data_IF_069256819378
#
_entry.id   IF_069256819378
#
_cell.length_a   1.000
_cell.length_b   1.000
_cell.length_c   1.000
_cell.angle_alpha   90.00
_cell.angle_beta   90.00
_cell.angle_gamma   90.00
#
_symmetry.space_group_name_H-M   'P 1'
#
loop_
_entity.id
_entity.type
_entity.pdbx_description
1 polymer ?
#
# COMPACT_ATOMS: atom_id res chain seq x y z
N UNK A 1 -35.80 -15.88 17.46
CA UNK A 1 -35.40 -16.40 16.35
C UNK A 1 -34.09 -15.91 15.70
N UNK A 2 -33.19 -16.44 15.23
CA UNK A 2 -32.33 -16.11 14.80
C UNK A 2 -32.31 -16.40 13.41
N UNK A 3 -32.48 -15.68 11.85
CA UNK A 3 -32.28 -16.24 10.74
C UNK A 3 -31.21 -16.83 10.81
N UNK A 4 -31.25 -18.00 10.42
CA UNK A 4 -30.35 -19.19 9.97
C UNK A 4 -29.49 -18.60 8.67
N UNK A 5 -28.08 -18.70 8.87
CA UNK A 5 -27.14 -18.03 7.54
C UNK A 5 -27.78 -18.74 6.32
N UNK A 6 -27.91 -19.86 6.38
CA UNK A 6 -28.59 -20.15 4.87
C UNK A 6 -29.72 -19.49 3.82
N UNK A 7 -30.64 -18.91 4.77
CA UNK A 7 -31.92 -18.25 4.65
C UNK A 7 -31.04 -16.95 3.20
N UNK A 8 -30.19 -16.82 4.12
CA UNK A 8 -29.59 -15.49 3.45
C UNK A 8 -28.83 -15.80 1.93
N UNK A 9 -27.68 -16.99 1.89
CA UNK A 9 -26.70 -16.70 1.00
C UNK A 9 -26.56 -17.98 0.20
N UNK A 10 -27.94 -19.02 0.34
CA UNK A 10 -28.13 -20.24 0.05
C UNK A 10 -26.99 -21.08 0.20
N UNK A 11 -27.07 -22.64 -0.68
CA UNK A 11 -25.98 -23.21 -0.29
C UNK A 11 -24.50 -22.57 -1.07
N UNK A 12 -23.89 -22.21 -0.36
CA UNK A 12 -22.43 -21.96 -0.73
C UNK A 12 -21.77 -22.82 -1.56
N UNK A 13 -21.38 -23.16 -2.38
CA UNK A 13 -20.61 -24.43 -3.36
C UNK A 13 -18.91 -23.41 -2.90
N UNK A 14 -17.90 -24.02 -2.75
CA UNK A 14 -17.29 -23.61 -3.59
C UNK A 14 -16.65 -23.88 -4.62
N UNK A 15 -16.58 -22.67 -5.52
CA UNK A 15 -16.05 -22.46 -7.16
C UNK A 15 -14.68 -23.11 -7.48
N UNK A 16 -14.53 -24.27 -7.84
CA UNK A 16 -13.39 -25.33 -7.55
C UNK A 16 -12.61 -24.52 -8.53
N UNK A 17 -12.91 -23.52 -9.45
CA UNK A 17 -11.87 -23.17 -10.73
C UNK A 17 -11.63 -21.68 -10.26
N UNK A 18 -11.45 -21.10 -9.12
CA UNK A 18 -10.65 -19.69 -8.55
C UNK A 18 -9.11 -20.37 -8.25
N UNK A 19 -7.99 -20.10 -9.12
CA UNK A 19 -6.86 -20.41 -8.40
C UNK A 19 -6.96 -19.74 -7.28
N UNK A 20 -6.23 -20.76 -6.36
CA UNK A 20 -5.91 -20.35 -5.01
C UNK A 20 -4.89 -19.40 -4.89
N UNK A 21 -5.00 -18.61 -3.79
CA UNK A 21 -3.55 -17.30 -3.99
C UNK A 21 -2.04 -18.20 -4.05
N UNK A 22 -2.19 -19.68 -3.81
CA UNK A 22 -0.82 -20.40 -3.91
C UNK A 22 -0.93 -20.94 -5.10
N UNK A 23 -2.11 -21.01 -6.10
CA UNK A 23 -2.08 -21.47 -7.40
C UNK A 23 -1.33 -20.26 -8.40
N UNK A 24 -1.12 -18.98 -8.12
CA UNK A 24 -0.39 -18.07 -8.94
C UNK A 24 1.02 -18.47 -9.37
N UNK A 25 1.36 -18.57 -10.34
CA UNK A 25 2.81 -18.55 -10.19
C UNK A 25 3.89 -17.69 -10.25
N UNK A 26 2.90 -16.92 -9.30
CA UNK A 26 3.80 -15.41 -9.42
C UNK A 26 3.92 -14.89 -7.85
N UNK A 27 2.93 -15.97 -7.03
CA UNK A 27 3.36 -16.19 -5.56
C UNK A 27 4.48 -16.63 -4.77
N UNK A 28 5.34 -17.70 -6.13
CA UNK A 28 6.56 -17.89 -5.46
C UNK A 28 7.58 -17.06 -6.22
N UNK A 29 8.51 -16.44 -5.10
CA UNK A 29 9.70 -16.01 -5.23
C UNK A 29 9.49 -14.19 -4.91
N UNK A 30 8.89 -13.65 -4.27
CA UNK A 30 9.90 -12.68 -4.19
C UNK A 30 11.28 -12.06 -3.64
N UNK A 31 11.60 -13.28 -3.15
CA UNK A 31 13.27 -13.96 -2.74
C UNK A 31 14.37 -13.73 -3.68
N UNK A 32 13.61 -14.26 -5.38
CA UNK A 32 14.95 -13.98 -6.35
C UNK A 32 15.05 -12.70 -6.79
N UNK A 33 14.32 -11.78 -6.01
CA UNK A 33 14.47 -10.35 -6.71
C UNK A 33 16.45 -9.86 -5.97
N UNK A 34 17.27 -9.75 -7.46
CA UNK A 34 18.87 -9.38 -7.22
C UNK A 34 18.42 -7.44 -6.39
N UNK A 35 19.54 -8.07 -5.25
CA UNK A 35 19.06 -6.69 -4.40
C UNK A 35 19.79 -5.47 -5.36
N UNK A 36 18.90 -4.59 -6.16
CA UNK A 36 19.01 -3.49 -7.03
C UNK A 36 19.66 -2.95 -5.73
N UNK A 37 20.61 -2.43 -6.36
CA UNK A 37 21.14 -1.02 -5.54
C UNK A 37 20.39 0.16 -5.50
N UNK A 38 19.10 -0.10 -5.33
CA UNK A 38 18.25 1.03 -5.26
C UNK A 38 18.61 2.26 -5.00
N UNK A 39 18.85 3.10 -6.04
CA UNK A 39 18.79 4.52 -5.66
C UNK A 39 17.63 5.74 -4.73
N UNK A 40 17.40 4.83 -3.35
CA UNK A 40 16.26 5.37 -2.79
C UNK A 40 16.53 6.74 -2.73
N UNK A 41 15.10 7.69 -3.40
CA UNK A 41 14.94 9.03 -3.12
C UNK A 41 14.02 9.46 -2.12
N UNK A 42 14.07 10.08 -1.32
CA UNK A 42 12.97 10.31 -0.16
C UNK A 42 11.76 11.10 -0.66
N UNK A 43 10.39 10.58 -0.48
CA UNK A 43 9.60 11.77 -1.02
C UNK A 43 8.86 11.70 -0.37
N UNK A 44 7.74 12.85 -0.30
CA UNK A 44 6.82 13.59 0.25
C UNK A 44 5.46 13.10 -0.50
N UNK A 45 4.51 12.73 0.68
CA UNK A 45 2.55 12.67 -0.08
C UNK A 45 2.06 13.96 0.25
N UNK A 46 1.69 14.19 -1.57
CA UNK A 46 1.51 15.74 -1.55
C UNK A 46 -0.37 15.73 -1.14
N UNK A 47 -0.78 14.50 -1.70
CA UNK A 47 -2.38 14.65 -0.64
C UNK A 47 -2.40 13.06 -1.79
N UNK A 48 -4.59 12.93 -1.79
CA UNK A 48 -4.67 12.17 -2.66
C UNK A 48 -5.95 13.30 -3.16
N UNK A 49 -6.21 12.36 -4.52
CA UNK A 49 -6.58 13.47 -5.39
C UNK A 49 -7.32 12.58 -6.40
N UNK A 50 -8.59 12.84 -6.40
CA UNK A 50 -9.72 12.14 -7.77
C UNK A 50 -9.47 12.75 -9.10
N UNK A 51 -9.11 11.75 -10.05
CA UNK A 51 -9.28 12.11 -11.86
C UNK A 51 -11.04 11.85 -11.80
N UNK A 52 -11.19 12.94 -12.34
CA UNK A 52 -12.51 13.29 -12.64
C UNK A 52 -12.87 11.98 -14.62
N UNK A 53 -12.04 11.78 -14.85
CA UNK A 53 -12.56 11.13 -16.27
C UNK A 53 -13.33 10.20 -16.40
N UNK A 54 -14.10 10.07 -16.97
CA UNK A 54 -15.02 8.78 -16.42
C UNK A 54 -15.23 8.11 -18.06
N UNK A 55 -14.26 7.71 -18.58
CA UNK A 55 -14.85 6.94 -19.81
C UNK A 55 -14.63 5.75 -19.92
N UNK A 56 -13.79 4.99 -18.98
CA UNK A 56 -14.40 3.35 -19.00
C UNK A 56 -15.55 2.95 -18.07
N UNK A 57 -15.36 3.37 -16.80
CA UNK A 57 -16.02 2.57 -15.57
C UNK A 57 -17.15 3.19 -15.25
N UNK A 58 -17.27 4.53 -15.30
CA UNK A 58 -18.00 5.55 -14.97
C UNK A 58 -18.29 6.16 -13.66
N UNK A 59 -16.80 5.19 -12.88
CA UNK A 59 -16.14 5.56 -11.49
C UNK A 59 -15.20 6.36 -11.16
N UNK A 60 -15.52 7.75 -10.56
CA UNK A 60 -13.90 8.41 -10.23
C UNK A 60 -12.63 7.80 -9.55
N UNK A 61 -11.22 7.76 -10.27
CA UNK A 61 -10.29 7.14 -10.00
C UNK A 61 -9.30 7.93 -9.12
N UNK A 62 -9.07 7.43 -7.54
CA UNK A 62 -8.46 8.28 -6.28
C UNK A 62 -6.94 7.88 -6.64
N UNK A 63 -5.78 8.67 -6.31
CA UNK A 63 -4.13 8.51 -6.66
C UNK A 63 -4.24 8.97 -4.98
N UNK A 64 -2.50 8.69 -5.10
CA UNK A 64 -1.52 9.18 -4.16
C UNK A 64 -0.95 9.94 -5.05
N UNK A 65 -0.63 11.44 -4.70
CA UNK A 65 0.30 12.00 -5.26
C UNK A 65 1.77 12.09 -4.76
N UNK A 66 2.91 11.36 -4.92
CA UNK A 66 4.42 12.14 -3.87
C UNK A 66 4.76 12.89 -5.21
N UNK A 67 5.87 13.70 -4.55
CA UNK A 67 7.31 14.48 -4.74
C UNK A 67 8.13 14.10 -4.23
N UNK A 68 9.20 14.05 -5.21
CA UNK A 68 11.08 13.84 -4.78
C UNK A 68 11.28 15.26 -4.65
N UNK A 69 12.88 15.16 -3.92
CA UNK A 69 13.45 16.57 -3.60
C UNK A 69 13.94 17.22 -4.82
N UNK A 70 13.82 16.71 -5.96
CA UNK A 70 13.45 17.15 -6.98
C UNK A 70 12.40 18.08 -8.26
N UNK A 71 11.32 17.83 -6.79
CA UNK A 71 10.22 18.20 -7.47
C UNK A 71 9.28 17.47 -8.44
N UNK A 72 9.80 16.30 -8.93
CA UNK A 72 9.52 14.96 -9.70
C UNK A 72 8.28 14.51 -9.16
N UNK A 73 7.10 14.52 -9.96
CA UNK A 73 5.55 13.98 -9.07
C UNK A 73 5.08 12.62 -9.47
N UNK A 74 5.28 11.90 -9.14
CA UNK A 74 4.46 10.76 -9.13
C UNK A 74 3.12 10.30 -8.86
N UNK A 75 1.99 9.95 -9.54
CA UNK A 75 0.86 9.38 -8.80
C UNK A 75 0.67 7.96 -8.71
N UNK A 76 0.28 7.70 -7.71
CA UNK A 76 0.11 5.79 -7.67
C UNK A 76 -1.48 5.88 -7.45
N UNK A 77 -2.54 5.47 -8.08
CA UNK A 77 -3.49 5.00 -8.02
C UNK A 77 -3.71 3.69 -7.40
N UNK A 78 -5.04 3.92 -6.50
CA UNK A 78 -5.08 3.49 -5.15
C UNK A 78 -6.66 3.16 -4.96
N UNK A 79 -7.21 2.15 -3.92
CA UNK A 79 -8.70 2.24 -3.42
C UNK A 79 -9.50 3.28 -3.07
N UNK A 80 -10.58 3.55 -2.83
CA UNK A 80 -11.50 4.60 -2.22
C UNK A 80 -10.86 4.20 -0.86
N UNK A 81 -10.82 3.20 -0.38
CA UNK A 81 -10.76 2.68 1.16
C UNK A 81 -9.61 3.14 1.87
N UNK A 82 -8.58 2.51 1.07
CA UNK A 82 -7.13 3.19 1.26
C UNK A 82 -6.83 4.29 0.93
N UNK A 83 -7.59 5.40 0.20
CA UNK A 83 -6.95 6.88 0.36
C UNK A 83 -7.90 7.26 1.32
N UNK A 84 -9.68 7.93 1.69
CA UNK A 84 -9.87 7.90 2.70
C UNK A 84 -9.20 7.38 4.03
N UNK A 85 -8.19 6.56 4.35
CA UNK A 85 -7.84 6.30 5.07
C UNK A 85 -6.38 6.96 5.74
N UNK A 86 -5.63 7.74 4.20
CA UNK A 86 -4.09 8.17 4.22
C UNK A 86 -4.51 9.65 4.55
N UNK A 87 -5.96 10.30 3.47
CA UNK A 87 -6.62 11.70 4.21
C UNK A 87 -6.56 11.57 5.40
N UNK A 88 -7.70 10.87 5.93
CA UNK A 88 -7.51 10.73 7.63
C UNK A 88 -6.53 11.51 8.07
N UNK A 89 -5.08 10.35 8.13
CA UNK A 89 -4.39 10.59 8.71
C UNK A 89 -3.07 11.65 8.23
N UNK A 90 -3.79 12.20 7.25
CA UNK A 90 -2.63 13.66 6.38
C UNK A 90 -3.65 14.92 7.51
N UNK A 91 -4.61 14.94 7.67
CA UNK A 91 -5.60 15.74 8.51
C UNK A 91 -5.28 15.71 10.14
N UNK A 92 -4.36 14.67 10.43
CA UNK A 92 -4.36 14.25 12.14
C UNK A 92 -5.67 14.23 12.96
N UNK A 93 -6.77 13.45 12.27
CA UNK A 93 -8.13 13.51 12.80
C UNK A 93 -7.87 12.48 13.96
N UNK A 94 -8.41 12.72 14.94
CA UNK A 94 -8.67 11.85 16.14
C UNK A 94 -10.12 11.25 16.15
N UNK A 95 -9.82 9.74 16.41
CA UNK A 95 -11.05 8.85 16.02
C UNK A 95 -11.15 8.07 17.95
N UNK A 96 -12.44 7.84 17.93
CA UNK A 96 -12.71 7.02 19.31
C UNK A 96 -12.45 5.73 19.20
N UNK A 97 -12.17 5.07 18.15
CA UNK A 97 -12.02 3.67 17.61
C UNK A 97 -10.79 3.70 16.62
N UNK A 98 -9.85 3.20 16.84
CA UNK A 98 -8.99 3.03 16.06
C UNK A 98 -9.52 2.15 14.97
N UNK A 99 -9.37 2.23 13.57
CA UNK A 99 -9.10 1.69 12.21
C UNK A 99 -8.47 0.58 12.32
N UNK A 100 -8.26 0.62 10.85
CA UNK A 100 -7.47 -1.07 10.42
C UNK A 100 -6.11 -0.35 10.37
N UNK A 101 -5.63 1.05 10.25
CA UNK A 101 -4.42 0.89 10.27
C UNK A 101 -3.31 1.75 11.81
N UNK A 102 -5.01 1.74 12.14
CA UNK A 102 -4.56 2.48 13.33
C UNK A 102 -4.53 0.86 14.58
N UNK A 103 -5.02 -0.15 14.39
CA UNK A 103 -4.78 -1.32 15.02
C UNK A 103 -3.49 -1.94 14.42
N UNK A 104 -3.34 -1.72 13.19
CA UNK A 104 -1.82 -1.98 13.17
C UNK A 104 -0.40 -1.69 13.40
N UNK A 105 -0.89 -0.66 13.79
CA UNK A 105 0.00 0.34 14.31
C UNK A 105 0.10 0.39 15.91
N UNK A 106 -0.89 -0.28 16.73
CA UNK A 106 -1.00 -0.65 18.02
C UNK A 106 -0.45 -2.16 17.99
N UNK A 107 -0.73 -2.89 16.79
CA UNK A 107 -0.12 -4.14 16.58
C UNK A 107 1.26 -4.29 16.87
N UNK A 108 2.05 -3.79 15.46
CA UNK A 108 3.72 -3.48 15.65
C UNK A 108 4.15 -2.83 16.90
N UNK A 109 3.73 -1.74 17.74
CA UNK A 109 4.26 -1.33 18.65
C UNK A 109 3.74 -2.56 19.52
N UNK A 110 3.18 -2.68 19.94
CA UNK A 110 3.28 -4.17 21.15
C UNK A 110 3.51 -5.58 20.88
N UNK A 111 4.04 -6.10 19.31
CA UNK A 111 5.31 -6.78 19.48
C UNK A 111 6.27 -6.22 19.08
N UNK A 112 6.63 -5.00 19.97
CA UNK A 112 8.24 -4.29 20.19
C UNK A 112 8.89 -4.22 18.76
N UNK A 113 7.86 -4.13 17.70
CA UNK A 113 9.18 -3.62 16.99
C UNK A 113 9.10 -1.96 16.18
N UNK A 114 9.83 -1.49 15.39
CA UNK A 114 9.98 0.02 15.02
C UNK A 114 9.81 0.25 13.47
N UNK A 115 9.06 0.98 13.11
CA UNK A 115 8.72 0.74 11.74
C UNK A 115 9.68 2.03 11.00
N UNK A 116 10.60 1.52 10.42
CA UNK A 116 11.98 2.28 10.49
C UNK A 116 12.30 3.03 8.94
N UNK A 117 11.21 2.78 7.83
CA UNK A 117 11.33 3.55 6.64
C UNK A 117 10.00 2.57 5.94
N UNK A 118 9.35 2.79 4.61
CA UNK A 118 8.63 2.80 3.83
C UNK A 118 9.60 2.96 2.41
N UNK A 119 9.91 1.66 1.36
CA UNK A 119 9.91 1.76 0.17
C UNK A 119 8.97 1.32 -1.13
N UNK A 120 9.12 2.27 -1.81
CA UNK A 120 8.10 2.17 -3.35
C UNK A 120 9.36 1.48 -4.25
N UNK A 121 9.65 -0.13 -4.11
CA UNK A 121 10.58 -0.58 -4.98
C UNK A 121 10.76 -0.96 -6.59
N UNK A 122 9.74 -1.34 -7.08
CA UNK A 122 9.36 -2.13 -7.87
C UNK A 122 7.61 -1.44 -8.65
N UNK A 123 7.70 -1.33 -9.93
CA UNK A 123 6.76 -1.58 -10.73
C UNK A 123 6.45 -2.34 -11.89
N UNK A 124 5.78 -3.39 -11.91
CA UNK A 124 5.54 -4.60 -12.65
C UNK A 124 4.28 -4.48 -13.32
N UNK A 125 4.16 -4.66 -14.63
CA UNK A 125 2.61 -4.86 -15.30
C UNK A 125 1.83 -3.71 -14.71
N UNK A 126 2.15 -2.45 -14.65
CA UNK A 126 1.30 -1.37 -14.36
C UNK A 126 1.27 -1.67 -12.61
N UNK A 127 1.96 -2.64 -12.00
CA UNK A 127 1.44 -2.64 -10.49
C UNK A 127 2.81 -2.17 -9.85
N UNK A 128 2.38 -1.33 -8.80
CA UNK A 128 3.79 -0.61 -7.52
C UNK A 128 3.77 -1.75 -6.75
N UNK A 129 4.89 -2.46 -6.49
CA UNK A 129 5.24 -3.12 -5.29
C UNK A 129 5.90 -2.41 -3.80
N UNK A 130 5.62 -2.35 -2.91
CA UNK A 130 6.48 -1.79 -1.71
C UNK A 130 6.63 -2.42 -0.74
N UNK A 131 8.01 -2.19 0.15
CA UNK A 131 8.06 -2.63 1.39
C UNK A 131 7.88 -1.98 2.72
N UNK A 132 7.42 -2.51 4.07
CA UNK A 132 7.67 -1.71 5.63
C UNK A 132 8.74 -2.88 5.73
N UNK A 133 9.82 -1.68 5.67
CA UNK A 133 11.01 -2.03 6.87
C UNK A 133 10.72 -1.54 8.15
N UNK A 134 10.76 -2.89 9.05
CA UNK A 134 10.79 -2.63 10.57
C UNK A 134 12.20 -3.33 10.84
N UNK A 135 12.38 -2.95 12.37
CA UNK A 135 13.46 -3.25 13.10
C UNK A 135 12.78 -4.26 14.02
N UNK A 136 12.71 -4.77 14.62
CA UNK A 136 12.43 -6.15 15.82
C UNK A 136 13.42 -6.66 16.90
N UNK A 137 13.88 -6.56 17.34
CA UNK A 137 15.03 -6.79 18.24
C UNK A 137 16.43 -7.06 17.73
N UNK A 138 16.95 -6.15 17.31
CA UNK A 138 17.86 -5.48 16.34
C UNK A 138 18.07 -6.02 15.42
N UNK A 139 16.80 -6.98 14.68
CA UNK A 139 17.04 -7.60 13.31
C UNK A 139 16.21 -6.84 12.42
N UNK A 140 16.35 -6.96 11.29
CA UNK A 140 15.77 -5.84 10.22
C UNK A 140 14.69 -7.27 9.69
N UNK A 141 13.73 -6.62 9.37
CA UNK A 141 12.19 -7.45 8.45
C UNK A 141 11.80 -6.17 7.78
N UNK A 142 11.57 -7.12 6.67
CA UNK A 142 11.14 -6.22 5.30
C UNK A 142 9.82 -7.25 5.02
N UNK A 143 8.64 -6.33 4.77
CA UNK A 143 7.24 -6.98 4.80
C UNK A 143 7.30 -6.74 3.41
N UNK A 144 6.79 -7.43 1.75
CA UNK A 144 5.94 -7.04 1.02
C UNK A 144 4.07 -6.37 1.40
N UNK A 145 4.14 -5.21 0.96
CA UNK A 145 2.96 -4.72 0.56
C UNK A 145 2.60 -4.06 -0.44
N UNK A 146 1.75 -3.50 -0.82
CA UNK A 146 1.23 -2.37 -1.34
C UNK A 146 1.30 -1.02 -1.26
N UNK A 147 1.73 -0.25 -1.67
CA UNK A 147 2.00 1.57 -1.61
C UNK A 147 1.47 1.67 -0.82
N UNK A 148 -0.41 1.70 -1.21
CA UNK A 148 -1.15 2.40 -0.30
C UNK A 148 -1.40 1.97 1.14
N UNK A 149 -1.06 0.48 1.21
CA UNK A 149 -0.47 0.37 3.13
C UNK A 149 0.48 0.37 3.55
N UNK A 150 1.47 0.47 2.91
CA UNK A 150 2.84 1.25 2.84
C UNK A 150 2.91 2.71 3.31
N UNK A 151 2.00 3.45 2.74
CA UNK A 151 2.07 4.99 3.35
C UNK A 151 1.34 5.27 4.52
N UNK A 152 0.35 4.37 4.42
CA UNK A 152 -1.53 4.49 5.65
C UNK A 152 -0.24 4.25 7.07
N UNK A 153 0.84 3.12 6.93
CA UNK A 153 1.58 2.95 8.26
C UNK A 153 3.04 3.93 8.29
N UNK A 154 3.17 4.40 7.31
CA UNK A 154 4.49 5.61 7.25
C UNK A 154 3.96 6.33 8.25
N UNK A 155 2.45 6.87 7.55
CA UNK A 155 2.14 8.41 8.47
C UNK A 155 1.66 8.27 9.37
N UNK A 156 1.51 7.05 9.41
CA UNK A 156 1.34 6.73 11.72
C UNK A 156 1.98 6.66 12.37
N UNK A 157 3.10 6.24 11.57
CA UNK A 157 4.46 6.58 12.77
C UNK A 157 5.55 7.55 12.26
N UNK A 158 5.04 8.06 11.69
CA UNK A 158 5.66 9.37 10.68
C UNK A 158 7.25 9.12 10.56
N UNK A 159 7.39 7.64 9.74
CA UNK A 159 8.49 7.04 8.95
C UNK A 159 8.57 7.53 7.60
N UNK A 160 10.46 7.85 7.24
CA UNK A 160 10.31 8.56 5.81
C UNK A 160 9.86 7.24 5.10
N UNK A 161 9.29 8.10 3.95
CA UNK A 161 9.03 7.08 2.54
C UNK A 161 10.02 7.47 1.57
N UNK A 162 9.86 6.28 0.82
CA UNK A 162 11.40 6.25 -0.36
C UNK A 162 10.38 5.57 -1.69
N UNK A 163 11.25 5.99 -2.74
CA UNK A 163 10.72 5.78 -4.02
C UNK A 163 12.26 5.32 -4.75
N UNK A 164 12.25 4.02 -5.12
CA UNK A 164 13.46 3.46 -6.25
C UNK A 164 13.43 4.28 -7.29
N UNK A 165 14.80 5.09 -7.95
CA UNK A 165 14.54 6.30 -8.80
C UNK A 165 14.26 5.69 -9.68
N UNK A 166 14.43 4.24 -10.08
CA UNK A 166 13.90 3.25 -11.07
C UNK A 166 11.99 3.30 -11.86
N UNK A 167 11.58 3.91 -10.27
CA UNK A 167 10.37 3.83 -10.14
C UNK A 167 10.03 4.80 -10.73
N UNK A 168 10.66 6.20 -10.03
CA UNK A 168 10.75 7.48 -10.41
C UNK A 168 10.65 7.67 -11.91
N UNK A 169 11.25 7.33 -12.16
CA UNK A 169 11.88 7.38 -14.19
C UNK A 169 11.25 6.55 -14.86
N UNK A 170 10.58 5.73 -14.65
CA UNK A 170 9.07 4.47 -15.36
C UNK A 170 8.25 5.49 -15.26
N UNK A 171 7.88 6.41 -14.60
CA UNK A 171 6.72 7.34 -14.55
C UNK A 171 6.67 8.03 -15.22
N UNK A 172 7.83 8.70 -15.38
CA UNK A 172 8.59 10.18 -16.89
C UNK A 172 8.61 9.28 -17.72
N UNK A 173 8.56 8.16 -18.27
CA UNK A 173 8.70 8.18 -19.54
C UNK A 173 7.27 8.31 -19.90
N UNK A 174 5.93 7.75 -19.26
CA UNK A 174 4.77 7.51 -20.03
C UNK A 174 4.02 9.04 -19.89
N UNK A 175 4.31 10.58 -19.48
CA UNK A 175 3.91 11.54 -19.35
C UNK A 175 5.10 12.34 -20.49
#
# INVERSE_FOLDING_TARGET
MGSDFKDLYGDWEPKEDRPRPDDDPLAGEPENRTPRTLQEKEVKVLGVFEHADTSVTGAPQTFILFQDNRGRKVPIFIGRFEALAISMALEGEEIDRPMTYDLIRILIERLGATVDRVIVDDLWSDVFYAKLCLTRDGEPIDIDCRPSDAVNIALRFHAPIYMAESVIESIEQKF
#
